data_IF_424883117172
#
_entry.id   IF_424883117172
#
_cell.length_a   1.000
_cell.length_b   1.000
_cell.length_c   1.000
_cell.angle_alpha   90.00
_cell.angle_beta   90.00
_cell.angle_gamma   90.00
#
_symmetry.space_group_name_H-M   'P 1'
#
loop_
_entity.id
_entity.type
_entity.pdbx_description
1 polymer ?
#
# COMPACT_ATOMS: atom_id res chain seq x y z
N UNK A 1 33.73 54.47 -34.46
CA UNK A 1 31.97 53.56 -35.05
C UNK A 1 32.22 52.13 -35.62
N UNK A 2 33.12 51.71 -36.25
CA UNK A 2 33.36 50.24 -36.53
C UNK A 2 33.22 49.54 -35.56
N UNK A 3 34.06 49.49 -34.38
CA UNK A 3 34.32 48.50 -33.17
C UNK A 3 32.77 48.03 -32.04
N UNK A 4 32.24 49.57 -31.98
CA UNK A 4 31.25 49.61 -31.30
C UNK A 4 29.87 48.83 -32.32
N UNK A 5 29.83 49.04 -33.44
CA UNK A 5 28.63 48.56 -34.75
C UNK A 5 28.51 46.85 -34.19
N UNK A 6 30.36 46.39 -34.66
CA UNK A 6 30.74 45.03 -34.41
C UNK A 6 30.29 44.48 -33.02
N UNK A 7 30.41 44.81 -31.94
CA UNK A 7 30.08 44.57 -30.55
C UNK A 7 28.04 44.55 -30.92
N UNK A 8 27.65 45.38 -31.30
CA UNK A 8 25.99 45.64 -30.72
C UNK A 8 25.86 44.39 -32.24
N UNK A 9 26.23 43.95 -33.19
CA UNK A 9 26.18 43.17 -34.07
C UNK A 9 26.52 41.53 -33.45
N UNK A 10 27.16 41.56 -32.78
CA UNK A 10 27.70 40.14 -31.97
C UNK A 10 26.86 39.95 -30.60
N UNK A 11 26.41 41.04 -30.29
CA UNK A 11 25.37 40.96 -29.21
C UNK A 11 23.90 40.74 -29.21
N UNK A 12 23.70 41.12 -30.40
CA UNK A 12 22.31 40.61 -31.50
C UNK A 12 22.87 39.32 -31.63
N UNK A 13 23.41 38.59 -31.76
CA UNK A 13 24.06 37.33 -32.80
C UNK A 13 23.98 36.56 -31.50
N UNK A 14 24.29 36.91 -30.36
CA UNK A 14 24.42 35.95 -29.31
C UNK A 14 22.96 35.67 -29.08
N UNK A 15 21.82 37.02 -29.01
CA UNK A 15 20.91 37.34 -28.22
C UNK A 15 20.06 35.69 -29.00
N UNK A 16 20.35 35.85 -30.65
CA UNK A 16 19.66 35.09 -31.60
C UNK A 16 19.72 33.51 -31.19
N UNK A 17 20.79 33.15 -30.80
CA UNK A 17 20.89 31.74 -30.78
C UNK A 17 20.66 31.46 -29.37
N UNK A 18 20.49 32.27 -28.46
CA UNK A 18 19.92 32.17 -27.28
C UNK A 18 18.36 31.48 -27.46
N UNK A 19 17.26 32.51 -28.49
CA UNK A 19 16.13 32.37 -28.89
C UNK A 19 15.91 31.53 -29.37
N UNK A 20 16.69 30.41 -30.46
CA UNK A 20 16.35 29.63 -31.41
C UNK A 20 16.48 28.58 -30.46
N UNK A 21 17.26 27.98 -29.64
CA UNK A 21 17.30 27.08 -28.79
C UNK A 21 16.01 26.57 -27.66
N UNK A 22 15.92 27.77 -27.19
CA UNK A 22 14.52 27.76 -26.00
C UNK A 22 13.24 27.25 -26.88
N UNK A 23 13.28 27.87 -27.98
CA UNK A 23 12.19 27.83 -29.07
C UNK A 23 11.40 26.32 -28.99
N UNK A 24 13.21 25.02 -29.11
CA UNK A 24 12.96 23.84 -29.97
C UNK A 24 12.64 23.14 -28.75
N UNK A 25 13.11 23.60 -27.52
CA UNK A 25 12.74 22.99 -26.20
C UNK A 25 11.17 22.76 -26.02
N UNK A 26 10.43 23.79 -25.76
CA UNK A 26 9.07 23.99 -25.86
C UNK A 26 8.58 23.53 -27.10
N UNK A 27 8.63 22.94 -28.07
CA UNK A 27 8.01 22.54 -28.78
C UNK A 27 7.94 21.12 -28.33
N UNK A 28 8.88 20.50 -27.87
CA UNK A 28 8.94 19.01 -27.34
C UNK A 28 8.00 18.84 -25.84
N UNK A 29 8.24 19.84 -25.49
CA UNK A 29 6.72 19.89 -24.17
C UNK A 29 6.08 20.25 -24.51
N UNK A 30 5.46 21.06 -25.56
CA UNK A 30 4.29 20.50 -26.41
C UNK A 30 3.64 19.98 -26.79
N UNK A 31 4.16 19.17 -27.68
CA UNK A 31 4.41 18.01 -28.13
C UNK A 31 4.08 16.87 -26.99
N UNK A 32 4.81 16.86 -26.22
CA UNK A 32 4.68 15.77 -24.78
C UNK A 32 3.54 15.46 -24.06
N UNK A 33 3.11 17.24 -23.85
CA UNK A 33 1.66 17.37 -23.48
C UNK A 33 0.55 16.77 -23.85
N UNK A 34 0.46 17.47 -25.26
CA UNK A 34 -0.48 16.59 -26.24
C UNK A 34 -0.75 15.42 -25.97
N UNK A 35 0.59 14.45 -26.15
CA UNK A 35 0.36 12.73 -26.03
C UNK A 35 -0.07 12.46 -24.64
N UNK A 36 0.39 13.14 -23.33
CA UNK A 36 -0.01 12.76 -22.17
C UNK A 36 -1.53 13.28 -22.23
N UNK A 37 -2.04 14.44 -22.78
CA UNK A 37 -3.60 14.55 -22.90
C UNK A 37 -4.33 13.09 -23.38
N UNK A 38 -3.42 13.00 -24.41
CA UNK A 38 -4.01 11.48 -25.10
C UNK A 38 -3.98 9.88 -24.62
N UNK A 39 -3.21 10.32 -23.50
CA UNK A 39 -3.45 8.81 -22.58
C UNK A 39 -2.05 8.10 -23.29
N UNK A 40 -1.33 8.84 -23.93
CA UNK A 40 0.09 8.17 -24.72
C UNK A 40 1.02 8.45 -23.72
N UNK A 41 1.27 7.76 -22.43
CA UNK A 41 2.21 8.35 -21.25
C UNK A 41 3.99 7.54 -22.04
N UNK A 42 4.28 6.78 -22.75
CA UNK A 42 4.99 6.54 -23.68
C UNK A 42 5.87 7.50 -24.21
N UNK A 43 5.38 7.69 -25.50
CA UNK A 43 5.58 8.57 -26.01
C UNK A 43 5.38 10.32 -25.59
N UNK A 44 4.94 10.73 -24.81
CA UNK A 44 4.54 11.79 -23.86
C UNK A 44 6.34 11.57 -22.90
N UNK A 45 6.59 10.82 -22.61
CA UNK A 45 8.02 10.91 -21.78
C UNK A 45 8.87 11.07 -22.89
N UNK A 46 8.87 10.15 -24.00
CA UNK A 46 10.24 10.03 -24.68
C UNK A 46 9.95 12.12 -25.05
N UNK A 47 8.94 12.49 -25.65
CA UNK A 47 9.16 14.27 -25.52
C UNK A 47 9.69 14.93 -24.75
N UNK A 48 9.29 14.66 -23.60
CA UNK A 48 10.09 15.02 -22.22
C UNK A 48 11.19 14.94 -21.95
N UNK A 49 11.83 13.75 -22.43
CA UNK A 49 13.29 13.56 -22.54
C UNK A 49 14.21 14.28 -23.33
N UNK A 50 13.54 14.39 -24.92
CA UNK A 50 14.52 15.35 -25.96
C UNK A 50 14.00 16.72 -25.32
N UNK A 51 13.06 16.79 -24.46
CA UNK A 51 13.36 18.58 -24.05
C UNK A 51 14.33 18.82 -23.04
N UNK A 52 14.53 18.32 -22.13
CA UNK A 52 15.28 17.98 -21.02
C UNK A 52 16.80 17.56 -21.71
N UNK A 53 16.80 17.09 -23.11
CA UNK A 53 18.59 17.06 -23.46
C UNK A 53 18.65 18.61 -24.35
N UNK A 54 18.03 19.77 -23.91
CA UNK A 54 18.36 20.83 -24.33
C UNK A 54 18.82 21.67 -23.39
N UNK A 55 20.03 21.99 -23.46
CA UNK A 55 20.62 23.26 -22.48
C UNK A 55 19.72 23.72 -21.49
N UNK A 56 18.45 23.85 -21.55
CA UNK A 56 17.70 24.65 -20.24
C UNK A 56 17.09 23.99 -19.46
N UNK A 57 17.68 23.95 -18.26
CA UNK A 57 17.15 22.94 -17.28
C UNK A 57 15.61 23.33 -17.10
N UNK A 58 14.66 22.57 -17.50
CA UNK A 58 13.06 23.50 -17.71
C UNK A 58 12.55 22.43 -16.41
N UNK A 59 11.87 23.45 -15.10
CA UNK A 59 11.28 22.69 -14.32
C UNK A 59 9.81 21.54 -15.12
N UNK A 60 9.13 22.45 -15.81
CA UNK A 60 8.07 22.48 -16.86
C UNK A 60 8.32 20.52 -17.44
N UNK A 61 9.25 20.42 -18.15
CA UNK A 61 9.56 19.05 -18.86
C UNK A 61 9.93 17.98 -18.06
N UNK A 62 10.62 18.12 -16.40
CA UNK A 62 11.45 17.92 -15.57
C UNK A 62 10.06 16.94 -14.95
N UNK A 63 9.41 18.02 -14.49
CA UNK A 63 7.93 17.71 -14.02
C UNK A 63 7.12 16.72 -14.44
N UNK A 64 6.88 16.73 -15.78
CA UNK A 64 5.98 16.33 -16.64
C UNK A 64 6.43 14.98 -17.01
N UNK A 65 7.50 14.59 -17.51
CA UNK A 65 8.55 13.61 -17.04
C UNK A 65 7.88 12.80 -16.09
N UNK A 66 8.19 13.12 -14.77
CA UNK A 66 7.70 12.87 -13.21
C UNK A 66 6.31 12.41 -13.67
N UNK A 67 5.16 13.41 -14.04
CA UNK A 67 4.35 12.57 -14.32
C UNK A 67 3.51 11.22 -15.11
N UNK A 68 4.63 11.61 -16.18
CA UNK A 68 4.69 10.65 -17.19
C UNK A 68 4.83 9.30 -16.61
N UNK A 69 6.21 9.11 -16.00
CA UNK A 69 6.28 8.16 -15.38
C UNK A 69 5.49 7.57 -14.09
N UNK A 70 4.49 8.16 -13.72
CA UNK A 70 3.52 8.14 -13.38
C UNK A 70 2.65 7.30 -13.57
N UNK A 71 2.16 7.93 -14.20
CA UNK A 71 0.97 7.57 -15.41
C UNK A 71 1.70 6.08 -15.84
N UNK A 72 2.70 5.85 -15.78
CA UNK A 72 2.90 4.26 -16.62
C UNK A 72 2.95 3.41 -15.56
N UNK A 73 2.61 3.92 -14.18
CA UNK A 73 2.94 2.86 -13.00
C UNK A 73 5.03 2.42 -12.73
N UNK A 74 5.43 3.29 -13.56
CA UNK A 74 6.90 3.26 -13.43
C UNK A 74 7.32 4.53 -11.78
N UNK A 75 6.57 3.65 -10.68
CA UNK A 75 6.80 4.28 -9.40
C UNK A 75 8.42 4.49 -8.83
N UNK A 76 8.90 3.85 -8.65
CA UNK A 76 10.47 4.13 -8.66
C UNK A 76 11.03 5.21 -9.59
N UNK A 77 11.36 5.20 -10.75
CA UNK A 77 11.48 6.05 -11.82
C UNK A 77 10.94 7.24 -11.63
N UNK A 78 9.57 7.71 -11.37
CA UNK A 78 9.00 8.70 -11.01
C UNK A 78 8.99 9.49 -9.68
N UNK A 79 9.22 8.58 -8.60
CA UNK A 79 9.50 8.86 -7.36
C UNK A 79 11.95 9.60 -7.54
N UNK A 80 12.20 8.91 -7.70
CA UNK A 80 13.74 9.17 -9.01
C UNK A 80 13.59 11.08 -9.07
N UNK A 81 12.86 10.88 -10.31
CA UNK A 81 12.32 12.18 -10.71
C UNK A 81 12.09 13.09 -9.54
N UNK A 82 10.76 13.21 -9.19
CA UNK A 82 10.52 13.88 -8.83
C UNK A 82 11.15 14.52 -7.37
N UNK A 83 11.83 14.04 -6.38
CA UNK A 83 13.19 13.93 -5.61
C UNK A 83 14.21 14.98 -6.13
N UNK A 84 14.76 14.27 -7.38
CA UNK A 84 15.67 15.13 -7.96
C UNK A 84 15.41 16.24 -7.67
N UNK A 85 14.28 16.71 -8.61
CA UNK A 85 13.56 18.07 -8.74
C UNK A 85 13.78 18.73 -7.58
N UNK A 86 13.11 18.74 -6.70
CA UNK A 86 12.54 18.74 -5.16
C UNK A 86 13.73 19.18 -4.76
N UNK A 87 15.06 18.64 -4.74
CA UNK A 87 16.56 19.11 -4.11
C UNK A 87 16.81 20.36 -4.69
N UNK A 88 16.29 20.87 -5.77
CA UNK A 88 16.88 21.43 -6.72
C UNK A 88 15.88 23.06 -6.83
N UNK A 89 14.84 22.66 -6.28
CA UNK A 89 13.47 23.59 -6.59
C UNK A 89 13.46 24.65 -4.59
N UNK A 90 13.84 26.32 -5.42
CA UNK A 90 13.50 27.13 -3.96
C UNK A 90 11.85 27.61 -3.99
N UNK A 91 11.09 27.83 -5.01
CA UNK A 91 9.82 27.95 -5.12
C UNK A 91 8.81 27.11 -4.13
N UNK A 92 8.35 27.74 -2.98
CA UNK A 92 7.71 26.95 -2.02
C UNK A 92 6.04 26.52 -2.68
N UNK A 93 5.66 26.87 -3.75
CA UNK A 93 4.62 26.54 -4.03
C UNK A 93 5.04 25.13 -5.18
N UNK A 94 6.04 24.96 -5.71
CA UNK A 94 6.44 24.36 -6.36
C UNK A 94 6.83 22.84 -5.62
N UNK A 95 7.76 23.18 -4.76
CA UNK A 95 7.93 22.25 -3.45
C UNK A 95 6.89 22.12 -3.19
N UNK A 96 5.66 22.50 -2.90
CA UNK A 96 4.83 21.87 -2.37
C UNK A 96 3.73 20.54 -2.83
N UNK A 97 3.92 21.13 -4.23
CA UNK A 97 3.89 20.41 -5.41
C UNK A 97 4.43 19.26 -5.93
N UNK A 98 5.83 19.33 -5.42
CA UNK A 98 6.53 18.23 -5.75
C UNK A 98 6.42 17.08 -4.85
N UNK A 99 6.64 17.54 -3.65
CA UNK A 99 5.94 16.59 -2.09
C UNK A 99 5.01 15.96 -2.25
N UNK A 100 3.78 16.62 -3.04
CA UNK A 100 2.26 15.83 -2.95
C UNK A 100 2.61 14.77 -3.86
N UNK A 101 2.80 15.13 -5.28
CA UNK A 101 3.43 14.03 -6.08
C UNK A 101 4.29 12.65 -5.64
N UNK A 102 5.54 13.05 -4.76
CA UNK A 102 6.64 12.08 -4.04
C UNK A 102 5.48 11.49 -3.46
N UNK A 103 4.52 11.54 -2.34
CA UNK A 103 3.56 11.52 -1.49
C UNK A 103 2.41 10.29 -2.55
N UNK A 104 1.74 10.46 -3.75
CA UNK A 104 1.15 10.34 -4.33
C UNK A 104 2.34 9.10 -5.12
N UNK A 105 3.54 9.05 -5.09
CA UNK A 105 4.44 8.13 -5.82
C UNK A 105 4.45 6.81 -4.95
N UNK A 106 4.85 7.20 -3.78
CA UNK A 106 5.19 6.05 -2.91
C UNK A 106 3.80 5.51 -2.26
N UNK A 107 2.64 5.97 -2.17
CA UNK A 107 1.52 5.69 -1.68
C UNK A 107 0.97 4.83 -2.44
N UNK A 108 0.99 5.01 -4.19
CA UNK A 108 0.80 3.79 -4.78
C UNK A 108 1.95 2.31 -5.25
N UNK A 109 3.14 3.37 -4.63
CA UNK A 109 4.21 2.18 -4.54
C UNK A 109 4.07 1.47 -3.11
N UNK A 110 3.34 1.35 -2.27
CA UNK A 110 2.74 0.55 -1.24
C UNK A 110 3.78 1.07 -0.27
N UNK A 111 4.39 2.35 -0.26
CA UNK A 111 5.21 3.17 0.75
C UNK A 111 4.79 3.71 1.45
N UNK A 112 3.41 3.44 2.38
CA UNK A 112 2.45 4.27 3.25
C UNK A 112 3.47 5.45 4.01
N UNK A 113 3.93 4.54 4.93
CA UNK A 113 4.68 5.35 6.21
C UNK A 113 5.61 6.75 5.57
N UNK A 114 5.96 6.65 4.33
CA UNK A 114 6.62 7.57 3.55
C UNK A 114 6.12 8.60 3.10
N UNK A 115 4.92 8.05 2.38
CA UNK A 115 4.18 9.03 1.86
C UNK A 115 3.32 9.90 2.63
N UNK A 116 3.32 9.47 3.95
CA UNK A 116 2.47 10.04 4.97
C UNK A 116 3.47 11.63 5.32
N UNK A 117 5.19 11.19 5.50
CA UNK A 117 6.12 12.25 5.55
C UNK A 117 6.30 12.89 4.19
N UNK A 118 5.67 12.70 2.86
CA UNK A 118 5.95 13.31 1.96
C UNK A 118 4.75 14.31 1.99
N UNK A 119 3.47 13.67 2.04
CA UNK A 119 1.71 15.08 2.54
C UNK A 119 2.13 15.85 3.32
N UNK A 120 3.03 15.38 4.35
CA UNK A 120 3.21 16.25 5.38
C UNK A 120 4.04 18.03 4.97
N UNK A 121 5.13 17.37 4.30
CA UNK A 121 5.88 18.01 3.84
C UNK A 121 5.52 18.81 2.88
N UNK A 122 4.32 18.82 1.63
CA UNK A 122 3.61 19.29 0.95
C UNK A 122 2.65 20.29 1.85
N UNK A 123 2.28 20.46 2.99
CA UNK A 123 1.39 21.07 3.82
C UNK A 123 2.35 21.87 4.42
N UNK A 124 3.49 22.15 4.58
CA UNK A 124 4.45 23.05 4.98
C UNK A 124 4.37 24.05 4.09
N UNK A 125 4.71 23.71 2.88
CA UNK A 125 5.11 24.35 1.59
C UNK A 125 3.62 24.89 1.30
N UNK A 126 2.62 24.51 1.03
CA UNK A 126 0.88 25.15 0.79
C UNK A 126 0.02 24.38 1.78
N UNK A 127 0.46 24.60 2.83
CA UNK A 127 -1.19 24.81 4.20
C UNK A 127 -2.41 24.87 3.89
N UNK A 128 -2.78 25.23 2.66
CA UNK A 128 -4.25 25.09 2.12
C UNK A 128 -4.75 24.17 1.18
N UNK A 129 -4.11 23.09 0.60
CA UNK A 129 -4.05 22.57 -0.08
C UNK A 129 -5.24 21.24 0.77
N UNK A 130 -6.68 21.60 -0.57
CA UNK A 130 -7.20 20.20 0.18
C UNK A 130 -6.71 18.88 0.01
N UNK A 131 -6.42 19.22 -1.61
CA UNK A 131 -5.95 17.44 -2.19
C UNK A 131 -4.79 17.23 -1.27
N UNK A 132 -4.25 17.73 -1.11
CA UNK A 132 -3.18 16.99 -0.01
C UNK A 132 -3.14 16.81 1.28
N UNK A 133 -4.67 17.28 2.12
CA UNK A 133 -5.01 16.74 3.29
C UNK A 133 -5.86 15.87 3.28
N UNK A 134 -6.83 15.55 2.14
CA UNK A 134 -7.40 14.56 1.31
C UNK A 134 -6.64 13.28 1.30
N UNK A 135 -5.51 13.14 0.73
CA UNK A 135 -4.78 12.07 0.46
C UNK A 135 -3.73 11.77 2.02
N UNK A 136 -3.64 12.50 2.60
CA UNK A 136 -2.46 12.11 3.77
C UNK A 136 -3.66 11.07 4.91
N UNK A 137 -4.61 12.35 5.03
CA UNK A 137 -5.94 11.54 5.60
C UNK A 137 -6.45 9.82 5.05
N UNK A 138 -6.41 9.89 3.73
CA UNK A 138 -6.06 8.63 3.26
C UNK A 138 -5.15 7.21 3.05
N UNK A 139 -3.88 8.31 3.27
CA UNK A 139 -2.69 7.33 3.55
C UNK A 139 -2.87 6.81 5.09
N UNK A 140 -2.82 7.78 6.13
CA UNK A 140 -3.11 7.21 7.62
C UNK A 140 -4.68 6.42 7.83
N UNK A 141 -5.37 6.55 6.89
CA UNK A 141 -6.23 5.51 7.18
C UNK A 141 -5.69 3.73 6.38
N UNK A 142 -5.02 3.62 5.33
CA UNK A 142 -4.66 2.57 4.86
C UNK A 142 -3.53 2.06 5.95
N UNK A 143 -2.31 2.98 6.25
CA UNK A 143 -1.59 2.80 7.81
C UNK A 143 -2.45 1.73 8.73
N UNK A 144 -3.49 2.56 9.23
CA UNK A 144 -4.02 1.99 10.47
C UNK A 144 -4.87 0.38 10.28
N UNK A 145 -5.08 0.47 8.76
CA UNK A 145 -6.04 -1.04 8.19
C UNK A 145 -4.93 -1.92 8.59
N UNK A 146 -3.48 -1.65 7.63
CA UNK A 146 -2.43 -2.59 7.43
C UNK A 146 -1.96 -3.21 9.26
N UNK A 147 -2.05 -2.37 10.26
CA UNK A 147 -1.60 -2.06 11.54
C UNK A 147 -2.82 -3.37 12.12
N UNK A 148 -4.00 -3.10 11.81
CA UNK A 148 -4.99 -4.26 12.34
C UNK A 148 -5.25 -5.09 12.20
N UNK A 149 -4.91 -5.07 10.24
CA UNK A 149 -4.55 -6.78 9.88
C UNK A 149 -3.34 -7.52 10.61
N UNK A 150 -2.25 -6.43 10.63
CA UNK A 150 -1.10 -7.45 11.29
C UNK A 150 -1.87 -7.76 12.68
N UNK A 151 -2.34 -7.23 13.60
CA UNK A 151 -2.59 -7.64 15.25
C UNK A 151 -3.72 -9.07 14.82
N UNK A 152 -4.71 -8.82 14.43
CA UNK A 152 -5.00 -10.31 14.14
C UNK A 152 -4.77 -11.40 13.16
N UNK A 153 -3.50 -10.92 12.59
CA UNK A 153 -3.11 -12.12 12.27
C UNK A 153 -2.36 -12.92 12.98
N UNK A 154 -1.70 -12.11 14.30
CA UNK A 154 -0.55 -12.24 15.55
C UNK A 154 -1.66 -12.86 16.85
N UNK A 155 -2.49 -12.48 16.80
CA UNK A 155 -3.83 -12.80 17.42
C UNK A 155 -4.18 -14.49 16.87
N UNK A 156 -4.36 -14.68 16.08
CA UNK A 156 -4.78 -15.93 15.61
C UNK A 156 -3.59 -17.08 15.53
N UNK A 157 -2.52 -16.68 14.91
CA UNK A 157 -1.24 -17.16 15.23
C UNK A 157 -1.50 -17.65 16.88
N UNK A 158 -1.05 -17.06 18.08
CA UNK A 158 -1.21 -17.43 19.19
C UNK A 158 -2.13 -17.96 19.34
N UNK A 159 -3.45 -18.03 19.05
CA UNK A 159 -4.65 -18.73 19.22
C UNK A 159 -4.06 -20.30 18.67
N UNK A 160 -3.84 -20.54 17.28
CA UNK A 160 -3.61 -21.88 17.20
C UNK A 160 -1.95 -22.57 17.35
N UNK A 161 -1.23 -21.43 18.29
CA UNK A 161 -0.55 -22.16 19.18
C UNK A 161 -1.19 -22.36 21.07
N UNK A 162 -1.79 -21.82 21.14
CA UNK A 162 -2.45 -22.38 22.42
C UNK A 162 -3.20 -23.89 21.98
N UNK A 163 -4.01 -23.84 21.26
CA UNK A 163 -4.82 -24.99 21.06
C UNK A 163 -3.86 -26.26 20.37
N UNK A 164 -2.57 -26.03 20.26
CA UNK A 164 -0.99 -27.26 19.77
C UNK A 164 -0.69 -26.84 21.58
N UNK A 165 -0.72 -26.54 22.38
CA UNK A 165 -0.34 -26.46 23.71
C UNK A 165 -1.12 -27.15 24.57
N UNK A 166 -2.68 -26.78 24.76
CA UNK A 166 -3.26 -27.88 25.50
C UNK A 166 -4.02 -29.10 24.81
N UNK A 167 -3.83 -29.48 23.56
CA UNK A 167 -3.84 -30.61 23.11
C UNK A 167 -2.17 -31.52 23.36
N UNK A 168 -1.60 -30.90 23.95
CA UNK A 168 0.05 -31.96 24.12
C UNK A 168 -0.25 -31.85 25.53
N UNK A 169 -0.68 -31.16 26.46
CA UNK A 169 -1.39 -31.04 27.75
C UNK A 169 -2.36 -32.31 28.29
N UNK A 170 -3.24 -32.92 27.52
CA UNK A 170 -4.34 -33.70 27.39
C UNK A 170 -3.65 -35.22 26.64
N UNK A 171 -2.57 -35.15 26.18
CA UNK A 171 -1.99 -36.72 25.81
C UNK A 171 -0.67 -36.65 26.91
N UNK A 172 -0.13 -35.64 27.33
CA UNK A 172 0.56 -36.67 28.52
C UNK A 172 -0.39 -36.55 29.79
N UNK A 173 -1.48 -36.06 30.02
CA UNK A 173 -2.55 -36.44 31.47
C UNK A 173 -2.82 -38.30 31.00
N UNK A 174 -3.35 -38.40 29.45
CA UNK A 174 -3.79 -40.06 29.17
C UNK A 174 -2.93 -40.75 29.75
N UNK A 175 -1.65 -40.39 29.43
CA UNK A 175 -0.80 -41.37 29.85
C UNK A 175 0.02 -41.13 30.70
N UNK A 176 -0.64 -40.47 31.77
CA UNK A 176 -0.29 -40.70 33.43
C UNK A 176 -1.53 -41.75 33.99
N UNK A 177 -2.80 -41.26 33.45
CA UNK A 177 -3.70 -42.30 33.84
C UNK A 177 -4.29 -43.75 33.20
N UNK A 178 -3.14 -43.63 32.23
CA UNK A 178 -2.98 -45.34 32.12
C UNK A 178 -1.80 -46.00 32.73
N UNK A 179 -1.15 -45.27 33.74
CA UNK A 179 -0.22 -46.24 34.19
C UNK A 179 -0.64 -46.54 35.33
N UNK A 180 -1.39 -45.76 36.18
CA UNK A 180 -2.34 -46.19 37.23
C UNK A 180 -3.24 -47.24 37.20
N UNK A 181 -4.14 -47.22 36.26
CA UNK A 181 -5.03 -48.61 35.77
C UNK A 181 -4.53 -49.74 35.94
N UNK A 182 -3.32 -49.84 34.60
CA UNK A 182 -2.41 -51.20 34.87
C UNK A 182 -1.67 -51.17 36.21
N UNK A 183 -1.91 -51.06 37.89
CA UNK A 183 -1.25 -51.43 38.61
C UNK A 183 -2.25 -52.20 39.41
N UNK A 184 -3.42 -52.36 38.97
CA UNK A 184 -4.46 -53.15 40.12
C UNK A 184 -4.82 -54.32 38.93
N UNK A 185 -4.37 -54.92 37.89
CA UNK A 185 -4.77 -55.72 37.14
C UNK A 185 -3.56 -56.68 36.71
N UNK A 186 -2.43 -57.00 37.44
CA UNK A 186 -1.44 -57.69 37.39
C UNK A 186 -0.90 -58.93 38.47
N UNK A 187 -2.39 -59.65 38.98
CA UNK A 187 -2.16 -60.57 39.71
C UNK A 187 -3.02 -62.18 39.22
N UNK A 188 -3.56 -61.90 38.21
CA UNK A 188 -4.18 -62.80 37.15
C UNK A 188 -3.87 -62.94 36.04
N UNK A 189 -2.97 -64.13 35.57
CA UNK A 189 -2.86 -64.76 34.20
C UNK A 189 -2.19 -64.51 32.93
N UNK A 190 -0.86 -64.77 33.09
CA UNK A 190 0.05 -65.07 32.69
C UNK A 190 -0.54 -66.61 31.86
N UNK A 191 -0.68 -66.93 30.37
CA UNK A 191 -0.60 -67.84 29.55
C UNK A 191 -1.30 -67.38 28.01
N UNK A 192 -0.28 -67.48 27.05
CA UNK A 192 -0.82 -67.51 25.90
C UNK A 192 -0.35 -66.55 24.62
N UNK A 193 0.52 -67.18 24.15
CA UNK A 193 1.66 -66.41 22.85
C UNK A 193 0.58 -66.40 21.82
N UNK A 194 0.35 -65.38 20.16
CA UNK A 194 0.62 -65.60 18.86
C UNK A 194 -0.90 -65.95 18.43
N UNK A 195 -1.14 -65.62 17.88
CA UNK A 195 -1.20 -65.47 16.29
C UNK A 195 -2.46 -64.01 15.62
N UNK A 196 -1.12 -63.61 14.32
CA UNK A 196 -1.79 -62.60 13.07
C UNK A 196 -3.01 -62.72 12.92
N UNK A 197 -3.87 -61.63 13.09
CA UNK A 197 -4.41 -60.15 12.00
C UNK A 197 -3.79 -60.88 11.08
N UNK A 198 -5.67 -60.59 10.05
CA UNK A 198 -5.80 -60.46 8.57
C UNK A 198 -7.03 -58.83 8.56
N UNK A 199 -6.62 -58.31 7.53
CA UNK A 199 -7.69 -57.65 6.92
C UNK A 199 -8.54 -56.30 6.99
N UNK A 200 -9.44 -55.37 7.24
CA UNK A 200 -9.41 -54.68 5.56
C UNK A 200 -9.74 -53.45 5.88
N UNK A 201 -9.05 -52.79 4.79
CA UNK A 201 -9.06 -51.96 3.82
C UNK A 201 -10.41 -50.72 3.80
N UNK A 202 -10.08 -49.57 3.40
CA UNK A 202 -10.00 -48.70 2.41
C UNK A 202 -10.08 -47.00 2.54
N UNK A 203 -9.93 -46.39 1.07
CA UNK A 203 -10.33 -45.43 0.37
C UNK A 203 -9.96 -44.29 1.10
N UNK A 204 -9.08 -43.53 0.04
CA UNK A 204 -8.56 -42.06 0.02
C UNK A 204 -7.79 -41.58 -1.13
N UNK A 205 -8.70 -40.78 -2.18
CA UNK A 205 -7.90 -39.68 -3.24
C UNK A 205 -8.93 -39.28 -3.86
N UNK A 206 -9.86 -38.02 -3.77
CA UNK A 206 -10.10 -36.55 -4.70
C UNK A 206 -10.54 -36.91 -5.70
N UNK A 207 -11.32 -35.63 -6.05
CA UNK A 207 -11.03 -35.02 -7.39
C UNK A 207 -10.54 -33.43 -7.40
N UNK A 208 -10.05 -32.72 -8.32
CA UNK A 208 -9.57 -31.93 -8.33
C UNK A 208 -10.73 -30.44 -9.40
N UNK A 209 -10.51 -29.56 -8.61
CA UNK A 209 -11.29 -28.13 -9.89
C UNK A 209 -11.51 -27.13 -9.20
N UNK A 210 -10.84 -26.02 -9.41
CA UNK A 210 -10.54 -25.71 -10.71
C UNK A 210 -11.09 -23.74 -10.46
N UNK A 211 -10.71 -22.90 -10.00
CA UNK A 211 -11.25 -21.56 -9.76
C UNK A 211 -10.44 -21.29 -11.06
N UNK A 212 -11.14 -20.12 -12.14
CA UNK A 212 -10.86 -19.01 -12.73
C UNK A 212 -11.69 -17.50 -12.13
N UNK A 213 -10.73 -16.89 -11.65
CA UNK A 213 -11.51 -15.84 -11.58
C UNK A 213 -10.72 -14.43 -12.45
N UNK A 214 -11.40 -14.17 -13.00
CA UNK A 214 -10.82 -12.97 -14.01
C UNK A 214 -11.01 -11.69 -12.92
N UNK A 215 -9.63 -11.29 -13.00
CA UNK A 215 -8.99 -10.18 -12.12
C UNK A 215 -9.45 -8.65 -13.55
N UNK A 216 -10.66 -7.89 -12.66
CA UNK A 216 -10.84 -6.44 -13.33
C UNK A 216 -10.08 -5.64 -12.88
N UNK A 217 -9.19 -5.07 -13.72
CA UNK A 217 -8.41 -4.04 -13.08
C UNK A 217 -9.04 -2.77 -13.10
N UNK A 218 -8.75 -1.62 -11.75
CA UNK A 218 -9.36 -0.56 -11.68
C UNK A 218 -8.12 0.46 -12.24
N UNK A 219 -9.47 1.16 -13.76
CA UNK A 219 -9.22 2.61 -13.55
C UNK A 219 -8.54 3.63 -12.99
N UNK A 220 -7.77 4.71 -13.18
CA UNK A 220 -7.56 5.57 -12.94
C UNK A 220 -6.79 6.29 -11.22
N UNK A 221 -6.22 6.81 -11.51
CA UNK A 221 -5.41 7.50 -10.23
C UNK A 221 -6.35 8.54 -9.57
N UNK A 222 -7.55 9.04 -9.64
CA UNK A 222 -8.24 9.69 -8.79
C UNK A 222 -9.47 8.72 -8.21
N UNK A 223 -9.29 8.80 -7.06
CA UNK A 223 -10.68 8.24 -6.55
C UNK A 223 -11.71 8.80 -6.97
N UNK A 224 -12.83 8.92 -8.17
CA UNK A 224 -13.90 9.69 -7.81
C UNK A 224 -14.56 9.71 -6.83
N UNK A 225 -15.23 10.91 -6.85
CA UNK A 225 -16.00 11.51 -5.71
C UNK A 225 -17.19 10.47 -5.32
N UNK A 226 -17.67 9.80 -6.37
CA UNK A 226 -18.65 8.63 -6.12
C UNK A 226 -18.07 7.61 -5.57
N UNK A 227 -16.90 7.14 -5.62
CA UNK A 227 -15.88 5.65 -5.52
C UNK A 227 -15.24 6.45 -3.61
N UNK A 228 -15.37 7.64 -3.57
CA UNK A 228 -15.32 8.20 -2.15
C UNK A 228 -15.99 8.10 -1.40
N UNK A 229 -17.59 8.54 -1.73
CA UNK A 229 -18.13 8.22 -0.90
C UNK A 229 -18.81 6.89 -1.10
N UNK A 230 -18.80 5.65 -1.95
CA UNK A 230 -19.15 4.57 -1.53
C UNK A 230 -18.35 3.98 -0.75
N UNK A 231 -17.02 3.97 -0.43
CA UNK A 231 -16.04 3.50 0.59
C UNK A 231 -16.27 4.12 1.61
N UNK A 232 -16.53 5.32 1.80
CA UNK A 232 -17.06 6.31 2.85
C UNK A 232 -18.38 5.67 3.80
N UNK A 233 -19.10 5.29 2.41
CA UNK A 233 -20.04 4.45 3.25
C UNK A 233 -20.05 3.01 3.13
N UNK A 234 -19.09 2.05 2.96
CA UNK A 234 -18.65 1.12 3.04
C UNK A 234 -18.11 0.81 4.30
N UNK A 235 -17.47 1.95 4.66
CA UNK A 235 -16.24 2.27 5.79
C UNK A 235 -17.39 2.66 6.91
N UNK A 236 -18.31 3.45 6.92
CA UNK A 236 -19.43 3.58 8.11
C UNK A 236 -20.34 2.68 8.29
N UNK A 237 -20.37 1.61 7.45
CA UNK A 237 -21.04 0.36 7.67
C UNK A 237 -20.13 -0.59 8.51
N UNK A 238 -18.95 -0.77 8.11
CA UNK A 238 -18.36 -2.23 8.72
C UNK A 238 -17.68 -1.41 10.17
N UNK A 239 -17.93 0.14 10.43
CA UNK A 239 -17.63 0.86 11.98
C UNK A 239 -19.01 0.09 12.65
N UNK A 240 -20.43 0.68 12.32
CA UNK A 240 -21.50 0.23 12.71
C UNK A 240 -21.47 -0.78 12.82
N UNK A 241 -20.89 -1.95 12.64
CA UNK A 241 -20.68 -3.33 12.39
C UNK A 241 -19.77 -3.95 13.62
N UNK A 242 -18.61 -3.20 13.78
CA UNK A 242 -17.78 -3.45 14.78
C UNK A 242 -17.94 -2.91 16.02
N UNK A 243 -18.73 -1.64 16.23
CA UNK A 243 -19.69 -0.86 17.16
C UNK A 243 -20.44 -1.58 17.89
N UNK A 244 -21.30 -2.54 17.08
CA UNK A 244 -22.18 -3.33 17.28
C UNK A 244 -21.94 -4.68 17.63
N UNK A 245 -20.81 -5.19 17.31
CA UNK A 245 -19.91 -6.46 17.69
C UNK A 245 -19.15 -6.12 19.36
N UNK A 246 -18.32 -5.33 19.45
CA UNK A 246 -17.81 -4.48 20.71
C UNK A 246 -19.30 -4.01 21.88
N UNK A 247 -20.01 -3.60 21.37
CA UNK A 247 -21.49 -3.42 22.59
C UNK A 247 -21.78 -5.20 22.79
N UNK A 248 -22.01 -6.04 21.87
CA UNK A 248 -22.35 -7.36 22.36
C UNK A 248 -21.52 -7.82 22.80
N UNK A 249 -19.87 -8.09 22.87
CA UNK A 249 -19.61 -8.56 23.88
C UNK A 249 -19.45 -8.16 25.47
N UNK A 250 -19.20 -6.49 25.34
CA UNK A 250 -19.44 -5.51 26.42
C UNK A 250 -20.40 -6.23 27.64
N UNK A 251 -22.17 -6.25 26.77
CA UNK A 251 -22.81 -6.69 26.94
C UNK A 251 -23.27 -8.19 27.47
N UNK A 252 -22.30 -9.05 26.86
CA UNK A 252 -21.90 -10.71 27.44
C UNK A 252 -21.20 -10.50 28.59
N UNK A 253 -20.07 -9.86 28.73
CA UNK A 253 -18.90 -9.80 29.69
C UNK A 253 -19.57 -9.12 30.78
N UNK A 254 -20.65 -8.34 31.01
CA UNK A 254 -21.52 -7.54 32.08
C UNK A 254 -22.69 -9.03 32.57
N UNK A 255 -23.60 -9.43 31.77
CA UNK A 255 -24.00 -10.69 32.30
C UNK A 255 -23.71 -11.70 32.93
N UNK A 256 -22.06 -11.96 32.12
CA UNK A 256 -21.57 -12.90 33.05
C UNK A 256 -20.60 -12.61 34.56
N UNK A 257 -20.49 -11.15 34.93
CA UNK A 257 -20.25 -10.58 35.95
C UNK A 257 -21.62 -10.56 37.41
N UNK A 258 -22.51 -10.30 36.40
CA UNK A 258 -23.89 -10.22 37.51
C UNK A 258 -24.21 -11.93 37.74
N UNK A 259 -24.32 -12.93 37.07
CA UNK A 259 -23.96 -14.05 36.67
C UNK A 259 -23.24 -14.79 37.97
N UNK A 260 -21.95 -14.49 38.29
CA UNK A 260 -20.72 -14.72 39.21
C UNK A 260 -21.30 -13.93 40.52
N UNK A 261 -21.79 -13.03 40.59
CA UNK A 261 -22.43 -11.65 41.91
C UNK A 261 -23.69 -12.75 42.35
N UNK A 262 -24.69 -13.27 41.84
CA UNK A 262 -25.40 -14.24 42.17
C UNK A 262 -25.16 -15.83 42.41
N UNK A 263 -24.18 -15.80 42.24
CA UNK A 263 -23.69 -18.19 43.02
C UNK A 263 -23.08 -17.51 44.26
N UNK A 264 -22.32 -15.99 44.55
CA UNK A 264 -21.26 -15.73 45.40
C UNK A 264 -22.03 -15.69 46.93
N UNK A 265 -23.79 -15.69 46.98
CA UNK A 265 -24.37 -15.22 47.95
C UNK A 265 -25.60 -16.45 48.33
#
# INVERSE_FOLDING_TARGET
>A
MKTRISLLILALLSLACFKANAQKERKFIRKGNGLFEDKNFENSEVEYRKALDKKNASFEAAFNLGDALYKQKKYDEALERFQTLASKETDPKRLGLLHYNIGNTLLLNKKIDESIEAYKESLRHNPDSKETKYNLEYARKMKQKQEQQKKQNKDQQNQDNKDNKDKKEDQDKKDQQNKDDQKKNQDDQKKDQDKKKDQKNKENQKPDEGDKNKKQEPKEGKISKEDAQRLLQALENDEKKVQQKVQKAKAKAQQKKKQKIKKDW
#
